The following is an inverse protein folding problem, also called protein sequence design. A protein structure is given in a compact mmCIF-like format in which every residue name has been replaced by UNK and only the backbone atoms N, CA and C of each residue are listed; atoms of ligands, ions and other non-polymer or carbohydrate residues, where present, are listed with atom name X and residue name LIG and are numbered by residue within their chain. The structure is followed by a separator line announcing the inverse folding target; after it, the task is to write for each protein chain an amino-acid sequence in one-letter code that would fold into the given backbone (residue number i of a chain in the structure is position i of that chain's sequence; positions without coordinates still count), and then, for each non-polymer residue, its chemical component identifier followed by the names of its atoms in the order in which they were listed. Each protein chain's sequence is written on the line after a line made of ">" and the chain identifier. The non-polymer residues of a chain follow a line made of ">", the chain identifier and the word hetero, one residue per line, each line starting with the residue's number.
data_IF_930463776689
#
_entry.id   IF_930463776689
#
_cell.length_a   1.000
_cell.length_b   1.000
_cell.length_c   1.000
_cell.angle_alpha   90.00
_cell.angle_beta   90.00
_cell.angle_gamma   90.00
#
_symmetry.space_group_name_H-M   'P 1'
#
loop_
_entity.id
_entity.type
_entity.pdbx_description
1 polymer ?
#
# COMPACT_ATOMS: atom_id res chain seq x y z
N UNK A 1 -1.56 16.47 -20.17
CA UNK A 1 -2.88 15.80 -20.42
C UNK A 1 -3.81 15.62 -19.41
N UNK A 2 -3.80 15.14 -18.01
CA UNK A 2 -5.31 15.06 -17.54
C UNK A 2 -5.81 16.12 -16.61
N UNK A 3 -4.61 17.24 -16.27
CA UNK A 3 -5.00 18.26 -16.15
C UNK A 3 -5.46 19.35 -17.14
N UNK A 4 -4.77 19.39 -18.57
CA UNK A 4 -4.97 19.98 -19.85
C UNK A 4 -6.89 19.44 -19.80
N UNK A 5 -7.07 18.22 -19.72
CA UNK A 5 -8.67 17.47 -20.12
C UNK A 5 -9.65 18.12 -19.21
N UNK A 6 -8.87 19.14 -17.94
CA UNK A 6 -9.99 19.77 -17.13
C UNK A 6 -9.75 19.02 -15.83
N UNK A 7 -9.06 18.14 -15.42
CA UNK A 7 -8.75 17.74 -14.20
C UNK A 7 -8.61 19.07 -13.17
N UNK A 8 -9.27 18.78 -11.71
CA UNK A 8 -8.88 19.82 -10.90
C UNK A 8 -8.69 19.21 -9.57
N UNK A 9 -8.61 17.94 -9.30
CA UNK A 9 -8.52 16.66 -8.55
C UNK A 9 -7.97 15.78 -8.50
N UNK A 10 -7.51 14.90 -8.44
CA UNK A 10 -7.21 13.59 -8.22
C UNK A 10 -7.36 12.62 -6.98
N UNK A 11 -8.50 11.39 -7.44
CA UNK A 11 -8.91 10.66 -6.43
C UNK A 11 -8.26 9.48 -6.56
N UNK A 12 -7.03 8.81 -5.95
CA UNK A 12 -6.42 7.38 -5.99
C UNK A 12 -6.14 6.62 -5.23
N UNK A 13 -5.71 5.32 -5.40
CA UNK A 13 -5.41 4.34 -4.06
C UNK A 13 -3.69 3.67 -4.26
N UNK A 14 -2.89 4.12 -3.22
CA UNK A 14 -1.80 3.08 -3.25
C UNK A 14 -0.93 3.65 -4.92
N UNK A 15 -0.53 4.75 -4.99
CA UNK A 15 0.09 4.92 -6.01
C UNK A 15 1.53 4.41 -5.85
N UNK A 16 2.35 3.76 -6.50
CA UNK A 16 3.33 2.80 -6.65
C UNK A 16 4.28 3.38 -6.09
N UNK A 17 4.64 4.87 -6.27
CA UNK A 17 5.15 5.52 -5.43
C UNK A 17 4.83 6.78 -5.08
N UNK A 18 5.14 7.21 -3.92
CA UNK A 18 4.36 8.55 -2.83
C UNK A 18 4.71 9.96 -3.67
N UNK A 19 6.02 10.05 -4.50
CA UNK A 19 6.68 10.85 -5.43
C UNK A 19 5.86 11.16 -6.44
N UNK A 20 4.86 10.30 -7.51
CA UNK A 20 4.13 10.64 -8.49
C UNK A 20 2.88 11.56 -8.09
N UNK A 21 2.23 12.06 -6.79
CA UNK A 21 1.79 12.90 -6.49
C UNK A 21 2.59 14.45 -6.95
N UNK A 22 3.46 14.24 -6.84
CA UNK A 22 4.08 15.70 -7.34
C UNK A 22 4.42 15.78 -8.99
N UNK A 23 3.80 14.76 -9.45
CA UNK A 23 3.84 15.08 -11.14
C UNK A 23 2.11 15.62 -11.31
N UNK A 24 1.38 15.95 -10.47
CA UNK A 24 -0.03 16.60 -10.95
C UNK A 24 0.01 18.03 -10.17
N UNK A 25 -0.77 18.77 -11.09
CA UNK A 25 -0.21 19.92 -10.48
C UNK A 25 -1.53 20.59 -9.87
N UNK A 26 -2.71 19.90 -9.88
CA UNK A 26 -3.61 19.66 -8.89
C UNK A 26 -4.09 18.86 -7.68
N UNK A 27 -4.32 19.20 -6.91
CA UNK A 27 -4.28 18.80 -5.27
C UNK A 27 -4.64 16.87 -5.49
N UNK A 28 -3.78 16.21 -4.82
CA UNK A 28 -3.75 14.54 -4.70
C UNK A 28 -3.98 13.87 -3.78
N UNK A 29 -5.59 13.52 -3.87
CA UNK A 29 -6.06 12.41 -2.32
C UNK A 29 -5.45 11.16 -3.10
N UNK A 30 -4.38 10.51 -2.13
CA UNK A 30 -3.73 9.27 -2.57
C UNK A 30 -3.89 8.41 -1.17
N UNK A 31 -5.18 7.60 -1.59
CA UNK A 31 -5.77 7.12 -0.16
C UNK A 31 -4.90 5.68 0.02
N UNK A 32 -4.95 4.77 1.55
CA UNK A 32 -4.23 3.35 1.22
C UNK A 32 -5.40 2.66 1.46
N UNK A 33 -4.91 1.14 0.87
CA UNK A 33 -5.76 0.24 1.01
C UNK A 33 -5.18 -0.51 2.32
N UNK A 34 -4.23 -0.75 3.27
CA UNK A 34 -3.46 -1.09 4.07
C UNK A 34 -4.67 -1.66 5.32
N UNK A 35 -5.65 -0.46 5.71
CA UNK A 35 -6.06 -0.67 6.69
C UNK A 35 -7.36 -1.78 6.57
N UNK A 36 -8.02 -2.07 5.26
CA UNK A 36 -8.85 -2.69 4.88
C UNK A 36 -7.96 -4.20 4.83
N UNK A 37 -7.12 -4.28 3.99
CA UNK A 37 -5.82 -5.56 3.92
C UNK A 37 -6.32 -6.11 5.00
N UNK A 38 -5.73 -5.39 6.29
CA UNK A 38 -4.99 -5.69 7.70
C UNK A 38 -6.22 -6.17 8.32
N UNK A 39 -7.45 -5.87 7.93
CA UNK A 39 -8.56 -6.03 8.69
C UNK A 39 -9.15 -7.66 7.59
N UNK A 40 -9.19 -7.58 6.58
CA UNK A 40 -9.22 -8.63 5.57
C UNK A 40 -8.50 -9.96 6.39
N UNK A 41 -7.16 -9.33 6.20
CA UNK A 41 -6.11 -10.47 6.49
C UNK A 41 -6.72 -10.88 8.41
N UNK A 42 -6.75 -10.42 9.17
CA UNK A 42 -7.25 -10.74 10.47
C UNK A 42 -8.90 -11.43 10.79
N UNK A 43 -9.43 -11.15 9.69
CA UNK A 43 -10.58 -12.01 9.48
C UNK A 43 -11.19 -13.20 8.77
N UNK A 44 -9.78 -13.66 8.30
CA UNK A 44 -10.29 -14.21 6.87
C UNK A 44 -8.96 -15.10 7.12
N UNK A 45 -7.80 -14.98 7.56
CA UNK A 45 -6.30 -16.18 7.34
C UNK A 45 -6.29 -16.42 8.74
N UNK A 46 -6.17 -17.84 9.30
CA UNK A 46 -5.31 -18.20 10.19
C UNK A 46 -3.65 -17.80 10.14
N UNK A 47 -3.73 -16.75 10.38
CA UNK A 47 -2.44 -16.09 10.94
C UNK A 47 -1.18 -16.59 11.36
N UNK A 48 -1.80 -17.16 12.57
CA UNK A 48 -0.27 -18.40 13.34
C UNK A 48 -0.13 -19.39 12.47
N UNK A 49 -0.62 -19.55 11.30
CA UNK A 49 -0.20 -20.50 10.55
C UNK A 49 0.13 -20.32 9.27
N UNK A 50 0.50 -18.22 8.89
CA UNK A 50 0.37 -17.88 8.18
C UNK A 50 2.23 -16.68 7.63
N UNK A 51 2.54 -16.65 7.24
CA UNK A 51 4.06 -15.85 6.69
C UNK A 51 3.79 -14.71 5.84
N UNK A 52 3.97 -13.56 5.66
CA UNK A 52 4.01 -12.06 4.98
C UNK A 52 4.89 -12.30 4.42
N UNK A 53 4.97 -12.29 3.19
CA UNK A 53 6.28 -12.39 1.89
C UNK A 53 6.67 -11.28 1.36
N UNK A 54 7.49 -10.65 1.38
CA UNK A 54 7.94 -9.21 0.22
C UNK A 54 9.03 -10.49 -0.80
N UNK A 55 8.94 -10.53 -2.17
CA UNK A 55 9.79 -11.20 -3.25
C UNK A 55 11.09 -10.02 -3.55
N UNK A 56 10.94 -8.99 -3.03
CA UNK A 56 12.01 -7.99 -3.74
C UNK A 56 11.93 -6.79 -2.44
N UNK A 57 12.84 -5.69 -2.64
CA UNK A 57 13.10 -4.77 -1.60
C UNK A 57 11.99 -3.69 -1.84
N UNK A 58 11.96 -3.67 -2.45
CA UNK A 58 10.69 -2.28 -3.16
C UNK A 58 9.08 -3.11 -2.14
N UNK A 59 8.65 -3.94 -2.32
CA UNK A 59 7.64 -4.66 -1.62
C UNK A 59 7.97 -4.50 0.20
N UNK A 60 9.28 -4.60 0.60
CA UNK A 60 9.49 -5.20 1.78
C UNK A 60 9.17 -4.31 3.30
N UNK A 61 9.17 -2.71 2.41
CA UNK A 61 8.44 -1.45 3.45
C UNK A 61 6.92 -2.00 3.70
N UNK A 62 6.27 -2.20 2.33
CA UNK A 62 4.41 -3.03 2.76
C UNK A 62 4.33 -4.33 3.50
N UNK A 63 5.56 -5.03 3.49
CA UNK A 63 5.23 -5.97 3.98
C UNK A 63 5.72 -5.46 5.61
N UNK A 64 6.92 -4.97 5.64
CA UNK A 64 6.64 -4.72 7.28
C UNK A 64 5.94 -4.08 7.90
N UNK A 65 5.07 -2.91 7.18
CA UNK A 65 4.13 -1.86 7.35
C UNK A 65 2.90 -3.19 8.35
N UNK A 66 2.57 -3.95 7.32
CA UNK A 66 1.27 -5.04 7.42
C UNK A 66 1.57 -5.63 8.80
N UNK A 67 2.55 -6.54 8.72
CA UNK A 67 3.14 -7.28 9.63
C UNK A 67 3.21 -6.70 11.05
N UNK A 68 3.66 -5.16 11.10
CA UNK A 68 3.81 -4.58 12.57
C UNK A 68 2.46 -3.89 12.86
N UNK A 69 1.44 -4.12 12.03
CA UNK A 69 -0.31 -3.62 12.53
C UNK A 69 -0.43 -4.92 12.60
N UNK A 70 -0.44 -6.31 12.49
CA UNK A 70 -0.49 -7.63 12.64
C UNK A 70 -0.24 -7.96 14.09
N UNK A 71 0.96 -7.27 14.26
CA UNK A 71 1.80 -8.36 15.75
C UNK A 71 2.64 -9.33 15.06
N UNK A 72 2.98 -9.72 14.18
CA UNK A 72 3.25 -11.18 13.54
C UNK A 72 4.79 -10.74 12.58
N UNK A 73 5.47 -11.73 12.46
CA UNK A 73 6.98 -11.81 11.97
C UNK A 73 6.78 -12.31 10.45
N UNK A 74 7.56 -11.65 9.83
CA UNK A 74 7.94 -11.46 8.34
C UNK A 74 9.13 -11.97 7.46
N UNK A 75 9.41 -12.60 6.54
CA UNK A 75 9.77 -13.19 5.74
C UNK A 75 10.58 -12.08 4.57
N UNK A 76 11.78 -11.78 3.90
CA UNK A 76 12.40 -11.33 3.23
C UNK A 76 12.71 -12.43 2.28
N UNK A 77 12.04 -11.92 0.78
CA UNK A 77 13.22 -13.65 -0.08
C UNK A 77 13.76 -12.51 -0.85
N UNK A 78 15.29 -12.64 -0.84
CA UNK A 78 16.53 -11.65 -1.69
C UNK A 78 16.03 -12.30 -3.28
#
# INVERSE_FOLDING_TARGET
>A
MIREAGAHHVITMDLRASQIQGFFDCPVDNLYAEPTLVQYIRENVDVKNAVIVSPDAGGAKRASSITARLDFDFALFP
#
